data_IF_199575769282
#
_entry.id   IF_199575769282
#
_cell.length_a   1.000
_cell.length_b   1.000
_cell.length_c   1.000
_cell.angle_alpha   90.00
_cell.angle_beta   90.00
_cell.angle_gamma   90.00
#
_symmetry.space_group_name_H-M   'P 1'
#
loop_
_entity.id
_entity.type
_entity.pdbx_description
1 polymer ?
#
# COMPACT_ATOMS: atom_id res chain seq x y z
N UNK A 1 -24.18 -1.42 38.71
CA UNK A 1 -22.76 -2.23 38.59
C UNK A 1 -22.72 -2.83 37.29
N UNK A 2 -23.93 -2.82 36.19
CA UNK A 2 -24.14 -3.77 35.55
C UNK A 2 -23.78 -2.84 34.34
N UNK A 3 -23.23 -1.76 34.11
CA UNK A 3 -23.28 -0.56 32.65
C UNK A 3 -22.02 -1.08 32.74
N UNK A 4 -21.20 -1.36 33.32
CA UNK A 4 -19.93 -1.27 32.93
C UNK A 4 -19.46 -2.76 32.36
N UNK A 5 -20.07 -3.92 32.29
CA UNK A 5 -19.80 -4.78 31.55
C UNK A 5 -20.52 -4.74 29.80
N UNK A 6 -21.24 -3.92 29.96
CA UNK A 6 -21.61 -3.50 28.71
C UNK A 6 -20.43 -2.64 28.02
N UNK A 7 -20.27 -1.58 28.56
CA UNK A 7 -19.14 -0.38 28.18
C UNK A 7 -17.97 -1.45 28.15
N UNK A 8 -17.35 -2.42 28.57
CA UNK A 8 -16.33 -3.25 28.26
C UNK A 8 -16.59 -3.76 27.06
N UNK A 9 -17.57 -4.49 26.54
CA UNK A 9 -17.68 -5.53 25.67
C UNK A 9 -18.23 -4.69 24.69
N UNK A 10 -18.71 -3.13 24.47
CA UNK A 10 -18.72 -2.71 23.28
C UNK A 10 -17.09 -2.36 23.32
N UNK A 11 -16.71 -1.60 23.89
CA UNK A 11 -14.94 -1.22 24.05
C UNK A 11 -14.14 -2.24 23.20
N UNK A 12 -14.10 -3.40 23.67
CA UNK A 12 -13.52 -4.59 23.33
C UNK A 12 -13.93 -4.35 21.77
N UNK A 13 -15.14 -4.73 21.42
CA UNK A 13 -15.94 -4.88 20.28
C UNK A 13 -15.30 -4.13 18.98
N UNK A 14 -15.30 -2.81 19.37
CA UNK A 14 -14.88 -1.64 18.63
C UNK A 14 -13.48 -1.99 18.27
N UNK A 15 -12.53 -2.01 19.38
CA UNK A 15 -11.41 -2.46 19.24
C UNK A 15 -10.84 -3.53 18.14
N UNK A 16 -11.61 -4.46 18.13
CA UNK A 16 -11.26 -5.84 17.20
C UNK A 16 -11.18 -5.30 15.95
N UNK A 17 -12.95 -4.53 16.09
CA UNK A 17 -13.07 -4.49 14.27
C UNK A 17 -12.17 -3.33 13.45
N UNK A 18 -10.96 -2.04 14.40
CA UNK A 18 -10.47 -1.59 14.27
C UNK A 18 -9.08 -2.41 13.95
N UNK A 19 -8.99 -2.86 14.65
CA UNK A 19 -7.61 -3.90 14.59
C UNK A 19 -7.61 -4.55 13.23
N UNK A 20 -8.52 -4.93 13.03
CA UNK A 20 -8.97 -6.09 11.61
C UNK A 20 -8.41 -5.34 10.36
N UNK A 21 -9.62 -4.19 10.90
CA UNK A 21 -9.20 -3.35 9.92
C UNK A 21 -7.82 -2.86 9.58
N UNK A 22 -7.08 -2.28 10.54
CA UNK A 22 -5.79 -2.31 9.81
C UNK A 22 -4.59 -2.88 9.68
N UNK A 23 -4.84 -4.34 10.55
CA UNK A 23 -4.43 -5.93 9.79
C UNK A 23 -4.59 -5.50 8.18
N UNK A 24 -6.04 -5.51 7.93
CA UNK A 24 -6.55 -5.65 6.00
C UNK A 24 -5.93 -4.39 5.30
N UNK A 25 -5.36 -3.30 6.03
CA UNK A 25 -4.95 -1.63 5.32
C UNK A 25 -3.80 -2.39 4.99
N UNK A 26 -2.78 -2.78 5.80
CA UNK A 26 -1.36 -2.78 5.92
C UNK A 26 -1.25 -4.59 5.17
N UNK A 27 -2.05 -5.07 5.14
CA UNK A 27 -1.81 -6.33 3.82
C UNK A 27 -2.00 -6.14 2.13
N UNK A 28 -3.41 -5.05 2.28
CA UNK A 28 -4.12 -4.33 0.78
C UNK A 28 -2.45 -3.58 0.28
N UNK A 29 -1.31 -3.29 0.57
CA UNK A 29 -0.03 -2.63 0.48
C UNK A 29 -0.29 -1.86 -0.47
N UNK A 30 -1.09 -0.95 0.68
CA UNK A 30 -1.64 0.54 0.57
C UNK A 30 -0.11 1.43 0.47
N UNK A 31 0.75 1.07 1.52
CA UNK A 31 1.86 1.42 1.61
C UNK A 31 3.47 0.82 0.40
N UNK A 32 2.76 -0.13 -0.70
CA UNK A 32 3.82 -0.49 -1.79
C UNK A 32 4.44 0.96 -3.00
N UNK A 33 3.38 2.26 -2.64
CA UNK A 33 3.39 2.94 -3.31
C UNK A 33 4.66 3.81 -2.77
N UNK A 34 6.23 3.27 -2.58
CA UNK A 34 7.00 4.12 -1.57
C UNK A 34 7.90 4.58 -2.70
N UNK A 35 7.68 5.21 -4.00
CA UNK A 35 8.18 5.25 -5.51
C UNK A 35 7.28 5.80 -6.02
N UNK A 36 7.08 7.61 -5.63
CA UNK A 36 6.27 8.89 -6.10
C UNK A 36 6.30 8.28 -7.34
N UNK A 37 5.13 8.70 -8.15
CA UNK A 37 4.84 8.25 -9.86
C UNK A 37 6.14 8.88 -10.88
N UNK A 38 6.15 10.17 -10.19
CA UNK A 38 6.62 11.32 -10.46
C UNK A 38 8.50 11.62 -10.54
N UNK A 39 8.88 10.49 -9.66
CA UNK A 39 10.26 9.83 -9.90
C UNK A 39 10.28 8.83 -10.86
N UNK A 40 9.51 7.90 -10.83
CA UNK A 40 9.11 6.82 -11.79
C UNK A 40 9.90 7.11 -13.58
N UNK A 41 8.37 8.00 -13.92
CA UNK A 41 8.84 8.67 -14.76
C UNK A 41 9.50 9.80 -15.18
N UNK A 42 10.76 10.52 -14.29
CA UNK A 42 11.74 11.02 -15.02
C UNK A 42 13.26 9.46 -15.45
N UNK A 43 12.58 8.76 -14.28
CA UNK A 43 14.47 7.48 -14.66
C UNK A 43 13.68 7.16 -15.79
N UNK A 44 12.51 6.32 -16.24
CA UNK A 44 12.20 5.37 -16.82
C UNK A 44 12.43 5.41 -18.38
N UNK A 45 12.44 7.29 -18.89
CA UNK A 45 12.87 7.63 -20.07
C UNK A 45 14.20 7.79 -20.41
N UNK A 46 15.37 7.18 -19.12
CA UNK A 46 17.04 7.84 -19.56
C UNK A 46 17.15 6.14 -20.18
N UNK A 47 16.47 5.16 -19.19
CA UNK A 47 16.99 3.53 -19.89
C UNK A 47 16.44 3.03 -21.04
N UNK A 48 15.21 3.52 -21.53
CA UNK A 48 15.37 3.03 -22.98
C UNK A 48 16.19 3.48 -24.22
N UNK A 49 16.67 4.43 -24.17
CA UNK A 49 17.81 4.85 -25.36
C UNK A 49 18.99 4.17 -25.18
N UNK A 50 19.65 3.09 -24.56
CA UNK A 50 20.76 2.34 -25.06
C UNK A 50 19.58 0.57 -25.20
N UNK A 51 18.95 0.69 -25.73
CA UNK A 51 18.42 -0.73 -26.08
C UNK A 51 17.83 -0.74 -28.05
N UNK A 52 18.05 0.10 -28.13
CA UNK A 52 17.01 0.74 -29.65
C UNK A 52 18.35 0.64 -30.59
N UNK A 53 19.26 0.51 -30.40
CA UNK A 53 20.13 0.57 -31.53
C UNK A 53 21.02 -0.64 -31.59
N UNK A 54 20.79 -1.54 -32.06
CA UNK A 54 21.03 -2.53 -32.94
C UNK A 54 20.59 -2.46 -35.04
N UNK A 55 21.26 -2.06 -35.50
CA UNK A 55 20.66 -1.39 -36.70
C UNK A 55 20.64 -2.82 -37.89
N UNK A 56 19.59 -2.32 -38.63
CA UNK A 56 19.59 -3.20 -39.98
C UNK A 56 20.69 -4.08 -40.59
N UNK A 57 19.58 -5.57 -41.06
CA UNK A 57 20.30 -6.43 -42.07
C UNK A 57 19.56 -8.06 -42.26
N UNK A 58 18.80 -8.55 -42.74
CA UNK A 58 18.53 -7.89 -44.34
C UNK A 58 16.78 -8.40 -44.70
#
# INVERSE_FOLDING_TARGET
MSVIYLLLTISILVAILFFIAFIYSVKTGQFDDSYTPSVRMLFDDELIKDKKEKPTKD
#
